data_IF_022538143493
#
_entry.id   IF_022538143493
#
_cell.length_a   1.000
_cell.length_b   1.000
_cell.length_c   1.000
_cell.angle_alpha   90.00
_cell.angle_beta   90.00
_cell.angle_gamma   90.00
#
_symmetry.space_group_name_H-M   'P 1'
#
loop_
_entity.id
_entity.type
_entity.pdbx_description
1 polymer ?
#
# COMPACT_ATOMS: atom_id res chain seq x y z
N UNK A 1 -3.53 21.45 24.89
CA UNK A 1 -2.40 22.66 23.93
C UNK A 1 -3.25 22.86 23.11
N UNK A 2 -3.72 23.55 22.48
CA UNK A 2 -4.42 23.88 21.31
C UNK A 2 -3.40 24.00 20.20
N UNK A 3 -4.14 23.19 19.12
CA UNK A 3 -3.39 23.54 17.75
C UNK A 3 -4.41 24.38 16.56
N UNK A 4 -4.11 26.16 16.80
CA UNK A 4 -4.82 26.61 15.65
C UNK A 4 -4.76 26.08 14.02
N UNK A 5 -5.43 25.60 13.42
CA UNK A 5 -5.56 25.34 11.76
C UNK A 5 -6.53 25.99 10.75
N UNK A 6 -6.28 26.82 9.99
CA UNK A 6 -6.84 27.36 8.87
C UNK A 6 -7.30 26.65 7.75
N UNK A 7 -8.29 26.02 7.57
CA UNK A 7 -9.24 25.27 6.57
C UNK A 7 -9.88 25.96 5.80
N UNK A 8 -9.54 25.54 4.58
CA UNK A 8 -10.40 25.93 3.41
C UNK A 8 -12.01 25.74 3.62
N UNK A 9 -12.63 26.84 3.26
CA UNK A 9 -14.36 27.00 3.59
C UNK A 9 -15.06 25.79 2.77
N UNK A 10 -14.36 24.89 1.92
CA UNK A 10 -14.84 23.61 1.62
C UNK A 10 -14.42 22.37 2.64
N UNK A 11 -13.37 22.29 3.46
CA UNK A 11 -12.87 21.69 4.56
C UNK A 11 -13.44 21.75 5.63
N UNK A 12 -14.33 23.08 5.80
CA UNK A 12 -14.68 23.81 7.00
C UNK A 12 -16.10 23.30 7.47
N UNK A 13 -17.12 23.08 5.97
CA UNK A 13 -18.00 22.39 5.92
C UNK A 13 -18.34 21.04 5.99
N UNK A 14 -17.24 20.60 5.50
CA UNK A 14 -17.16 18.77 5.03
C UNK A 14 -17.33 18.30 6.78
N UNK A 15 -16.08 18.95 7.64
CA UNK A 15 -16.37 19.28 9.05
C UNK A 15 -17.73 19.34 9.53
N UNK A 16 -17.89 20.43 9.40
CA UNK A 16 -19.93 20.92 10.06
C UNK A 16 -20.77 19.89 9.48
N UNK A 17 -20.54 19.28 8.22
CA UNK A 17 -21.28 18.23 8.26
C UNK A 17 -21.13 16.50 8.84
N UNK A 18 -20.21 16.42 8.74
CA UNK A 18 -19.39 15.29 9.89
C UNK A 18 -19.68 15.41 11.24
N UNK A 19 -19.51 16.57 11.72
CA UNK A 19 -20.21 16.67 13.43
C UNK A 19 -21.56 16.77 13.36
N UNK A 20 -22.38 17.25 12.44
CA UNK A 20 -24.19 17.55 12.60
C UNK A 20 -24.57 15.85 12.65
N UNK A 21 -23.89 15.40 11.67
CA UNK A 21 -24.62 14.32 11.45
C UNK A 21 -24.34 13.28 13.08
N UNK A 22 -23.69 13.51 13.86
CA UNK A 22 -23.83 12.77 15.04
C UNK A 22 -22.87 11.88 15.01
N UNK A 23 -22.32 11.71 13.69
CA UNK A 23 -21.12 10.55 14.05
C UNK A 23 -19.61 10.82 14.75
N UNK A 24 -19.76 12.45 15.00
CA UNK A 24 -18.46 13.06 16.09
C UNK A 24 -19.18 14.40 16.40
N UNK A 25 -18.40 14.25 17.58
CA UNK A 25 -18.48 15.16 18.88
C UNK A 25 -18.06 16.51 18.69
N UNK A 26 -17.06 16.92 18.08
CA UNK A 26 -16.24 17.82 17.85
C UNK A 26 -15.66 17.87 16.56
N UNK A 27 -15.17 18.54 15.86
CA UNK A 27 -14.28 19.50 15.03
C UNK A 27 -12.65 18.30 15.01
N UNK A 28 -11.95 18.84 16.23
CA UNK A 28 -10.95 18.05 17.09
C UNK A 28 -10.79 16.66 16.80
N UNK A 29 -12.40 15.72 16.83
CA UNK A 29 -12.39 14.43 16.56
C UNK A 29 -12.36 13.81 14.80
N UNK A 30 -13.25 14.69 14.11
CA UNK A 30 -12.65 14.39 13.00
C UNK A 30 -11.04 14.55 12.09
N UNK A 31 -11.00 15.69 12.46
CA UNK A 31 -9.09 15.91 11.92
C UNK A 31 -8.40 14.91 12.49
N UNK A 32 -8.70 14.47 14.02
CA UNK A 32 -7.52 13.04 14.54
C UNK A 32 -8.08 12.40 14.04
N UNK A 33 -9.39 11.44 13.47
CA UNK A 33 -9.69 10.63 12.47
C UNK A 33 -9.17 10.43 11.42
N UNK A 34 -9.49 11.69 10.87
CA UNK A 34 -8.96 11.97 9.15
C UNK A 34 -7.09 11.94 9.49
N UNK A 35 -6.02 11.98 10.28
CA UNK A 35 -4.79 11.90 10.03
C UNK A 35 -4.89 10.62 11.09
N UNK A 36 -5.27 9.59 11.60
CA UNK A 36 -5.37 8.48 11.67
C UNK A 36 -5.02 7.58 10.39
N UNK A 37 -6.14 7.53 9.42
CA UNK A 37 -6.87 7.30 8.53
C UNK A 37 -5.59 7.81 7.26
N UNK A 38 -4.88 8.92 7.78
CA UNK A 38 -3.95 9.38 6.76
C UNK A 38 -2.47 8.41 6.89
N UNK A 39 -2.30 8.80 8.22
CA UNK A 39 -1.01 7.81 8.62
C UNK A 39 -0.79 6.20 8.31
N UNK A 40 -2.02 5.87 8.65
CA UNK A 40 -2.18 4.26 8.11
C UNK A 40 -1.76 4.10 6.14
N UNK A 41 -2.68 4.57 5.87
CA UNK A 41 -2.76 4.87 4.22
C UNK A 41 -1.13 5.26 3.71
N UNK A 42 -0.02 6.18 4.50
CA UNK A 42 1.05 6.45 4.67
C UNK A 42 1.34 5.39 5.13
N UNK A 43 1.67 4.49 6.13
CA UNK A 43 2.09 3.56 6.27
C UNK A 43 2.44 2.09 5.61
N UNK A 44 0.88 2.08 4.89
CA UNK A 44 1.19 1.03 3.37
C UNK A 44 1.65 1.19 2.55
N UNK A 45 1.98 2.60 2.47
CA UNK A 45 2.65 3.06 1.02
C UNK A 45 4.02 2.68 1.29
N UNK A 46 4.40 3.42 2.33
CA UNK A 46 5.86 3.21 2.76
C UNK A 46 6.45 1.77 2.50
N UNK A 47 5.64 0.82 3.12
CA UNK A 47 5.46 -0.80 3.66
C UNK A 47 5.51 -1.29 2.09
N UNK A 48 4.93 -1.17 0.85
CA UNK A 48 4.64 -1.08 -0.17
C UNK A 48 6.09 -0.95 -1.01
N UNK A 49 6.64 0.23 -0.56
CA UNK A 49 8.15 0.77 -1.67
C UNK A 49 9.11 0.19 -1.09
N UNK A 50 9.08 0.04 0.80
CA UNK A 50 10.15 -0.87 1.03
C UNK A 50 10.39 -2.07 0.40
N UNK A 51 9.25 -2.93 -0.02
CA UNK A 51 8.88 -4.18 -0.03
C UNK A 51 9.29 -4.46 -2.17
N UNK A 52 8.60 -2.76 -2.46
CA UNK A 52 9.42 -3.00 -4.15
C UNK A 52 10.74 -2.71 -4.37
N UNK A 53 11.63 -2.16 -3.05
CA UNK A 53 13.03 -1.35 -3.55
C UNK A 53 13.70 -3.11 -3.18
N UNK A 54 13.23 -3.42 -2.00
CA UNK A 54 13.93 -4.94 -1.77
C UNK A 54 13.87 -6.02 -3.26
N UNK A 55 12.57 -5.84 -3.34
CA UNK A 55 12.30 -6.86 -4.88
C UNK A 55 13.46 -6.50 -6.01
N UNK A 56 13.47 -5.03 -5.93
CA UNK A 56 14.70 -4.42 -6.99
C UNK A 56 16.14 -5.15 -6.74
N UNK A 57 16.04 -4.82 -5.52
CA UNK A 57 17.85 -5.07 -4.70
C UNK A 57 17.81 -6.46 -5.24
N UNK A 58 16.78 -7.52 -4.54
CA UNK A 58 17.47 -9.16 -4.92
C UNK A 58 17.60 -9.33 -6.59
N UNK A 59 16.32 -8.24 -7.41
CA UNK A 59 16.58 -8.69 -8.90
C UNK A 59 18.15 -8.50 -9.57
N UNK A 60 18.73 -7.16 -8.84
CA UNK A 60 20.43 -6.70 -9.47
C UNK A 60 20.75 -7.99 -8.76
N UNK A 61 20.86 -8.05 -7.24
CA UNK A 61 21.59 -9.15 -6.95
C UNK A 61 21.45 -10.70 -7.48
N UNK A 62 20.46 -10.79 -8.40
CA UNK A 62 20.13 -12.04 -9.10
C UNK A 62 20.91 -12.62 -10.03
N UNK A 63 21.93 -11.76 -10.03
CA UNK A 63 23.52 -12.15 -10.85
C UNK A 63 22.99 -11.36 -12.92
N UNK A 64 23.75 -11.54 -13.73
CA UNK A 64 23.84 -10.62 -15.41
C UNK A 64 22.74 -11.15 -15.95
N UNK A 65 21.96 -9.88 -16.40
CA UNK A 65 20.72 -10.31 -17.19
C UNK A 65 20.80 -10.82 -18.34
N UNK A 66 19.97 -11.75 -18.68
CA UNK A 66 20.25 -12.32 -19.43
C UNK A 66 18.72 -12.30 -20.75
N UNK A 67 19.08 -12.76 -21.84
CA UNK A 67 18.29 -12.56 -23.00
C UNK A 67 16.37 -12.89 -22.60
N UNK A 68 15.42 -12.41 -22.51
CA UNK A 68 14.36 -13.20 -22.30
C UNK A 68 13.59 -13.75 -23.20
N UNK A 69 13.24 -15.09 -23.28
CA UNK A 69 12.93 -15.62 -24.43
C UNK A 69 11.59 -16.86 -23.51
N UNK A 70 10.04 -15.88 -23.97
CA UNK A 70 8.94 -16.51 -23.25
C UNK A 70 8.75 -17.90 -23.30
N UNK A 71 9.35 -18.34 -24.50
CA UNK A 71 8.25 -20.15 -24.61
C UNK A 71 9.38 -20.86 -23.95
N UNK A 72 10.21 -21.16 -23.80
CA UNK A 72 11.48 -21.29 -23.03
C UNK A 72 11.17 -20.99 -21.35
N UNK A 73 11.01 -19.87 -20.85
CA UNK A 73 10.31 -19.74 -19.66
C UNK A 73 9.02 -20.37 -19.54
N UNK A 74 8.13 -20.84 -20.53
CA UNK A 74 6.70 -21.25 -20.33
C UNK A 74 7.32 -22.48 -20.04
N UNK A 75 7.95 -23.09 -21.03
CA UNK A 75 8.70 -24.93 -21.01
C UNK A 75 8.74 -24.89 -19.43
N UNK A 76 9.39 -24.09 -19.03
CA UNK A 76 10.61 -24.72 -17.46
C UNK A 76 9.40 -24.25 -16.48
N UNK A 77 8.49 -23.36 -16.61
CA UNK A 77 7.42 -22.95 -15.91
C UNK A 77 6.03 -24.51 -15.55
N UNK A 78 5.89 -24.63 -17.07
CA UNK A 78 4.95 -26.42 -16.44
C UNK A 78 5.82 -27.31 -16.59
N UNK A 79 6.96 -27.80 -16.35
CA UNK A 79 8.00 -28.82 -15.81
C UNK A 79 8.11 -28.73 -14.54
N UNK A 80 8.28 -27.15 -13.82
CA UNK A 80 8.40 -27.45 -12.33
C UNK A 80 7.16 -27.73 -11.88
N UNK A 81 5.93 -26.74 -12.65
CA UNK A 81 4.83 -27.79 -11.95
C UNK A 81 3.90 -28.56 -11.78
N UNK A 82 4.44 -29.59 -13.33
CA UNK A 82 4.23 -30.74 -13.31
C UNK A 82 5.15 -31.76 -11.85
N UNK A 83 6.24 -31.59 -11.92
CA UNK A 83 7.40 -32.08 -11.28
C UNK A 83 6.87 -32.29 -9.43
N UNK A 84 6.00 -30.87 -9.07
CA UNK A 84 5.56 -30.49 -7.83
C UNK A 84 3.97 -31.16 -7.56
N UNK A 85 3.48 -31.47 -8.59
CA UNK A 85 2.33 -32.35 -8.29
C UNK A 85 2.51 -33.89 -8.29
N UNK A 86 4.06 -34.36 -9.17
CA UNK A 86 4.47 -35.62 -8.21
C UNK A 86 4.97 -36.46 -7.52
N UNK A 87 5.50 -35.09 -6.61
CA UNK A 87 6.47 -35.14 -5.55
C UNK A 87 5.74 -34.72 -4.15
N UNK A 88 4.27 -34.97 -4.26
CA UNK A 88 3.81 -34.44 -3.43
C UNK A 88 3.05 -35.57 -2.50
N UNK A 89 3.24 -36.36 -2.72
CA UNK A 89 2.23 -38.09 -2.47
C UNK A 89 3.46 -38.91 -1.87
#
# INVERSE_FOLDING_TARGET
MGMNINLTPQLEQMVRQKVTSGLYTSASEVVCEALRLMDEKDRLRMANLGQLRQKIQDGLDSGPAVAWDPEETKRVGRAKRTAKATGGA
#
